data_IF_287579639374
#
_entry.id   IF_287579639374
#
_cell.length_a   1.000
_cell.length_b   1.000
_cell.length_c   1.000
_cell.angle_alpha   90.00
_cell.angle_beta   90.00
_cell.angle_gamma   90.00
#
_symmetry.space_group_name_H-M   'P 1'
#
loop_
_entity.id
_entity.type
_entity.pdbx_description
1 polymer ?
#
# COMPACT_ATOMS: atom_id res chain seq x y z
N UNK A 1 81.62 0.44 11.92
CA UNK A 1 80.86 -0.42 13.19
C UNK A 1 79.75 0.62 13.48
N UNK A 2 78.31 -0.06 13.17
CA UNK A 2 77.16 0.72 12.86
C UNK A 2 76.19 -0.05 13.76
N UNK A 3 75.14 0.29 14.62
CA UNK A 3 74.84 -0.50 15.75
C UNK A 3 73.64 -1.08 14.95
N UNK A 4 73.51 -2.61 15.77
CA UNK A 4 72.54 -3.57 15.30
C UNK A 4 70.99 -2.52 15.26
N UNK A 5 70.41 -2.75 13.99
CA UNK A 5 68.54 -2.68 14.47
C UNK A 5 68.28 -4.11 15.02
N UNK A 6 67.96 -4.00 16.17
CA UNK A 6 66.76 -4.82 16.67
C UNK A 6 65.62 -4.95 15.64
N UNK A 7 65.03 -6.27 15.20
CA UNK A 7 64.18 -7.05 15.02
C UNK A 7 62.99 -7.06 16.03
N UNK A 8 62.18 -5.99 15.62
CA UNK A 8 60.40 -6.32 15.98
C UNK A 8 60.23 -7.83 15.35
N UNK A 9 59.50 -8.27 16.58
CA UNK A 9 58.87 -9.14 16.67
C UNK A 9 57.47 -8.84 15.99
N UNK A 10 56.42 -9.26 15.64
CA UNK A 10 55.01 -9.00 15.12
C UNK A 10 54.03 -9.32 16.16
N UNK A 11 53.38 -8.33 16.76
CA UNK A 11 52.28 -8.93 17.63
C UNK A 11 50.96 -9.58 17.46
N UNK A 12 50.54 -10.41 17.94
CA UNK A 12 49.28 -11.24 17.38
C UNK A 12 48.14 -10.35 17.09
N UNK A 13 46.96 -10.41 16.75
CA UNK A 13 45.88 -9.53 16.69
C UNK A 13 45.14 -10.26 17.99
N UNK A 14 44.96 -9.67 19.25
CA UNK A 14 43.69 -9.64 20.06
C UNK A 14 42.64 -9.52 19.78
N UNK A 15 42.44 -11.20 20.17
CA UNK A 15 40.72 -11.08 20.25
C UNK A 15 39.96 -10.17 20.65
N UNK A 16 39.09 -9.19 19.81
CA UNK A 16 37.82 -8.88 20.39
C UNK A 16 36.79 -9.92 21.32
N UNK A 17 36.53 -9.79 22.46
CA UNK A 17 35.91 -10.35 23.17
C UNK A 17 34.68 -10.21 22.88
N UNK A 18 33.76 -12.07 22.84
CA UNK A 18 32.39 -11.51 22.39
C UNK A 18 31.06 -11.58 23.23
N UNK A 19 30.43 -10.29 23.06
CA UNK A 19 29.58 -9.66 23.84
C UNK A 19 28.54 -11.35 24.76
N UNK A 20 28.41 -11.10 26.35
CA UNK A 20 27.81 -12.04 26.84
C UNK A 20 26.06 -12.91 26.33
N UNK A 21 25.88 -13.84 25.94
CA UNK A 21 25.15 -14.55 25.91
C UNK A 21 23.93 -14.55 27.13
N UNK A 22 23.14 -12.98 27.23
CA UNK A 22 22.03 -13.18 28.50
C UNK A 22 21.18 -11.71 28.36
N UNK A 23 21.68 -10.11 27.64
CA UNK A 23 21.01 -9.32 27.40
C UNK A 23 19.96 -9.31 26.75
N UNK A 24 18.70 -9.70 26.71
CA UNK A 24 17.01 -9.61 25.96
C UNK A 24 17.39 -8.02 25.31
N UNK A 25 17.97 -7.57 24.19
CA UNK A 25 17.66 -6.79 22.83
C UNK A 25 16.22 -6.45 23.38
N UNK A 26 15.52 -5.53 24.32
CA UNK A 26 14.49 -5.27 23.78
C UNK A 26 14.12 -4.44 22.61
N UNK A 27 14.01 -5.25 21.44
CA UNK A 27 13.88 -4.80 20.21
C UNK A 27 12.72 -3.79 20.22
N UNK A 28 13.13 -2.38 20.50
CA UNK A 28 12.13 -1.54 19.96
C UNK A 28 10.40 -1.95 18.86
N UNK A 29 9.39 -2.47 19.68
CA UNK A 29 8.43 -2.86 18.19
C UNK A 29 8.15 -2.05 17.09
N UNK A 30 9.03 -2.38 16.04
CA UNK A 30 9.04 -2.41 14.74
C UNK A 30 7.82 -2.52 14.20
N UNK A 31 6.56 -2.64 14.52
CA UNK A 31 5.36 -2.77 14.06
C UNK A 31 4.31 -2.15 14.15
N UNK A 32 4.67 -0.91 14.77
CA UNK A 32 3.15 0.13 14.86
C UNK A 32 3.10 0.81 13.46
N UNK A 33 4.54 1.40 12.61
CA UNK A 33 4.44 2.29 11.22
C UNK A 33 4.11 1.44 10.18
N UNK A 34 4.15 -0.15 10.16
CA UNK A 34 3.51 -0.74 9.16
C UNK A 34 1.94 -0.76 8.90
N UNK A 35 1.88 -1.14 10.67
CA UNK A 35 0.18 -1.87 10.95
C UNK A 35 -0.46 -0.18 10.16
N UNK A 36 -0.36 1.18 10.74
CA UNK A 36 -1.01 2.22 10.42
C UNK A 36 -0.60 2.98 8.77
N UNK A 37 0.41 2.33 7.90
CA UNK A 37 0.18 2.52 6.41
C UNK A 37 -1.06 1.62 5.99
N UNK A 38 -1.13 0.23 6.32
CA UNK A 38 -2.39 -1.05 5.50
C UNK A 38 -3.43 -0.23 5.50
N UNK A 39 -4.07 0.49 6.65
CA UNK A 39 -5.75 1.09 7.07
C UNK A 39 -6.02 2.29 6.17
N UNK A 40 -4.93 2.85 5.62
CA UNK A 40 -4.88 4.04 4.55
C UNK A 40 -6.76 3.82 3.83
N UNK A 41 -6.37 2.85 2.92
CA UNK A 41 -7.06 2.71 2.13
C UNK A 41 -8.59 2.43 2.56
N UNK A 42 -8.55 1.97 3.66
CA UNK A 42 -9.87 1.82 4.72
C UNK A 42 -10.44 2.81 4.86
N UNK A 43 -9.91 3.28 5.27
CA UNK A 43 -9.86 4.87 5.97
C UNK A 43 -10.62 5.94 4.82
N UNK A 44 -10.07 5.40 3.62
CA UNK A 44 -10.61 6.25 2.29
C UNK A 44 -11.69 5.98 2.05
N UNK A 45 -11.89 4.98 2.31
CA UNK A 45 -13.44 4.42 1.85
C UNK A 45 -14.32 4.22 2.83
N UNK A 46 -14.23 4.33 4.01
CA UNK A 46 -15.07 5.15 5.23
C UNK A 46 -15.19 5.85 5.24
N UNK A 47 -14.31 7.22 4.75
CA UNK A 47 -14.37 8.53 4.39
C UNK A 47 -15.17 9.12 3.34
N UNK A 48 -14.72 8.57 1.88
CA UNK A 48 -15.58 8.64 1.03
C UNK A 48 -17.06 8.44 1.00
N UNK A 49 -17.33 7.18 1.50
CA UNK A 49 -18.54 7.00 1.78
C UNK A 49 -19.68 7.62 2.92
N UNK A 50 -18.94 8.41 3.75
CA UNK A 50 -19.49 9.21 4.74
C UNK A 50 -19.72 10.56 4.32
N UNK A 51 -18.96 10.97 3.20
CA UNK A 51 -18.75 12.51 2.89
C UNK A 51 -19.80 12.54 1.48
N UNK A 52 -20.92 13.87 1.42
CA UNK A 52 -21.17 13.68 -0.31
C UNK A 52 -20.54 14.66 -1.13
N UNK A 53 -19.23 15.18 -0.58
CA UNK A 53 -18.41 16.39 -1.44
C UNK A 53 -17.94 15.50 -2.70
N UNK A 54 -18.57 16.41 -3.97
CA UNK A 54 -18.05 16.01 -5.31
C UNK A 54 -16.42 15.83 -5.78
N UNK A 55 -16.02 14.64 -5.95
CA UNK A 55 -14.65 13.57 -6.28
C UNK A 55 -13.82 14.04 -6.98
N UNK A 56 -14.98 14.89 -8.50
CA UNK A 56 -14.16 15.58 -9.27
C UNK A 56 -14.29 16.94 -8.95
N UNK A 57 -12.97 17.79 -9.24
CA UNK A 57 -13.27 19.22 -9.06
C UNK A 57 -14.53 20.09 -9.94
N UNK A 58 -14.80 20.44 -8.56
CA UNK A 58 -15.85 21.58 -9.29
C UNK A 58 -16.27 22.59 -10.50
N UNK A 59 -16.95 21.75 -11.03
CA UNK A 59 -17.74 22.34 -12.32
C UNK A 59 -18.67 21.88 -12.91
N UNK A 60 -19.16 22.67 -14.03
CA UNK A 60 -21.05 22.94 -13.72
C UNK A 60 -21.53 20.97 -13.70
N UNK A 61 -22.77 21.13 -13.13
CA UNK A 61 -24.02 20.45 -12.83
C UNK A 61 -23.85 18.92 -13.45
N UNK A 62 -23.41 19.51 -14.85
CA UNK A 62 -23.42 17.68 -15.55
C UNK A 62 -22.39 16.88 -15.25
N UNK A 63 -21.82 17.06 -14.53
CA UNK A 63 -20.56 16.24 -13.42
C UNK A 63 -21.02 15.27 -12.31
N UNK A 64 -22.03 15.92 -11.69
CA UNK A 64 -22.71 15.39 -10.58
C UNK A 64 -23.80 13.80 -11.11
N UNK A 65 -24.20 14.39 -12.08
CA UNK A 65 -24.77 12.77 -12.56
C UNK A 65 -23.83 11.98 -13.05
N UNK A 66 -22.47 12.51 -13.95
CA UNK A 66 -21.46 11.38 -14.41
C UNK A 66 -20.76 10.51 -13.49
N UNK A 67 -20.41 11.76 -11.95
CA UNK A 67 -19.81 11.12 -10.16
C UNK A 67 -20.51 9.66 -9.88
N UNK A 68 -22.32 9.94 -9.73
CA UNK A 68 -23.03 9.18 -9.57
C UNK A 68 -23.38 8.02 -10.81
N UNK A 69 -22.99 8.00 -11.82
CA UNK A 69 -23.07 6.91 -12.91
C UNK A 69 -21.61 6.02 -12.56
N UNK A 70 -20.65 6.57 -12.46
CA UNK A 70 -19.66 5.85 -12.38
C UNK A 70 -19.34 5.32 -11.43
N UNK A 71 -19.60 5.45 -9.80
CA UNK A 71 -19.85 5.06 -8.73
C UNK A 71 -20.56 4.32 -8.71
N UNK A 72 -22.08 3.85 -9.61
CA UNK A 72 -22.72 2.83 -9.22
C UNK A 72 -21.96 1.75 -10.23
N UNK A 73 -21.50 2.18 -11.40
CA UNK A 73 -20.54 1.16 -12.33
C UNK A 73 -19.55 0.89 -11.69
N UNK A 74 -19.09 1.12 -10.72
CA UNK A 74 -18.01 0.99 -10.26
C UNK A 74 -17.76 -0.46 -9.11
N UNK A 75 -18.96 -0.46 -8.43
CA UNK A 75 -19.71 -1.26 -7.42
C UNK A 75 -19.95 -2.30 -8.16
N UNK A 76 -21.14 -2.19 -9.38
CA UNK A 76 -20.69 -3.44 -9.62
C UNK A 76 -20.21 -4.11 -10.31
N UNK A 77 -19.00 -3.32 -11.33
CA UNK A 77 -17.90 -4.29 -11.63
C UNK A 77 -16.79 -4.88 -10.24
N UNK A 78 -17.17 -3.96 -9.14
CA UNK A 78 -16.48 -5.08 -8.29
C UNK A 78 -17.18 -5.53 -7.77
N UNK A 79 -18.26 -6.64 -7.77
CA UNK A 79 -19.19 -7.63 -7.58
C UNK A 79 -18.35 -8.03 -8.48
N UNK A 80 -18.14 -8.17 -9.46
CA UNK A 80 -17.96 -9.08 -10.28
C UNK A 80 -16.35 -9.20 -10.31
N UNK A 81 -15.21 -8.48 -10.02
CA UNK A 81 -14.09 -9.04 -9.55
C UNK A 81 -14.09 -9.91 -8.34
N UNK A 82 -14.67 -9.31 -7.19
CA UNK A 82 -15.21 -10.56 -6.10
C UNK A 82 -15.80 -11.73 -6.58
N UNK A 83 -16.48 -12.00 -7.27
CA UNK A 83 -16.95 -13.31 -7.92
C UNK A 83 -15.54 -13.74 -8.95
N UNK A 84 -15.09 -13.45 -9.14
CA UNK A 84 -13.38 -13.87 -9.79
C UNK A 84 -12.42 -14.35 -8.93
N UNK A 85 -13.19 -13.97 -7.82
CA UNK A 85 -11.51 -14.66 -6.49
C UNK A 85 -10.63 -12.91 -6.35
N UNK A 86 -11.16 -12.44 -7.08
CA UNK A 86 -10.16 -10.82 -6.87
C UNK A 86 -10.38 -10.05 -6.06
N UNK A 87 -9.79 -9.00 -5.63
CA UNK A 87 -9.60 -7.94 -4.84
C UNK A 87 -9.27 -6.72 -5.47
N UNK A 88 -8.62 -6.90 -6.82
CA UNK A 88 -8.28 -5.84 -7.19
C UNK A 88 -9.18 -5.72 -8.39
N UNK A 89 -9.73 -4.82 -9.00
CA UNK A 89 -10.77 -4.23 -9.95
C UNK A 89 -9.88 -4.66 -11.78
N UNK A 90 -10.39 -4.77 -12.71
CA UNK A 90 -9.62 -4.56 -14.11
C UNK A 90 -10.89 -4.55 -15.12
N UNK A 91 -10.25 -4.31 -16.16
CA UNK A 91 -10.87 -3.63 -17.27
C UNK A 91 -11.75 -4.60 -17.95
N UNK A 92 -11.49 -5.72 -17.89
CA UNK A 92 -12.50 -6.58 -18.06
C UNK A 92 -14.13 -6.87 -17.40
N UNK A 93 -13.74 -6.58 -15.92
CA UNK A 93 -14.97 -6.55 -15.27
C UNK A 93 -15.49 -5.49 -15.25
N UNK A 94 -15.05 -4.05 -15.61
CA UNK A 94 -16.22 -2.93 -15.69
C UNK A 94 -16.66 -3.22 -17.53
N UNK A 95 -16.07 -3.70 -18.41
CA UNK A 95 -16.34 -4.11 -19.84
C UNK A 95 -17.65 -4.76 -19.78
N UNK A 96 -17.50 -5.99 -18.59
CA UNK A 96 -18.50 -6.67 -18.33
C UNK A 96 -19.75 -6.45 -17.62
N UNK A 97 -19.33 -5.62 -16.58
CA UNK A 97 -20.57 -4.63 -15.98
C UNK A 97 -21.60 -3.66 -16.70
N UNK A 98 -20.30 -3.02 -17.76
CA UNK A 98 -21.48 -2.51 -18.59
C UNK A 98 -22.09 -3.32 -19.85
N UNK A 99 -21.80 -4.14 -20.20
CA UNK A 99 -22.39 -5.58 -20.70
C UNK A 99 -23.46 -6.04 -20.18
N UNK A 100 -23.08 -6.33 -19.12
CA UNK A 100 -24.58 -7.04 -18.45
C UNK A 100 -25.47 -6.12 -18.36
N UNK A 101 -25.23 -4.38 -17.96
CA UNK A 101 -26.45 -3.08 -17.27
C UNK A 101 -26.85 -3.56 -18.92
N UNK A 102 -26.73 -3.24 -19.84
CA UNK A 102 -27.16 -3.08 -21.14
C UNK A 102 -27.30 -1.87 -21.92
N UNK A 103 -28.39 -1.48 -22.90
CA UNK A 103 -27.69 -0.23 -23.81
C UNK A 103 -28.78 0.89 -23.12
N UNK A 104 -29.77 0.64 -22.00
CA UNK A 104 -30.83 1.26 -21.54
C UNK A 104 -29.98 2.03 -20.27
N UNK A 105 -29.06 1.85 -19.62
CA UNK A 105 -28.70 2.75 -18.63
C UNK A 105 -27.28 3.51 -18.62
N UNK A 106 -26.61 2.80 -20.93
CA UNK A 106 -25.42 3.71 -20.81
C UNK A 106 -25.47 4.27 -21.99
N UNK A 107 -26.78 4.58 -22.26
CA UNK A 107 -26.92 6.14 -23.36
C UNK A 107 -27.59 7.52 -22.05
N UNK A 108 -27.03 8.76 -21.96
CA UNK A 108 -27.68 9.65 -21.69
C UNK A 108 -28.81 9.94 -22.89
#
# INVERSE_FOLDING_TARGET
MGPRRRSRKPEAPTRRPSPPPGTPRLGASRGSSSQRRRNVWLKQIKMLQKSTDLLIRKRPFSRLAAEAFLVHLFEDAYLLSLHAGRVTLFPKDVQLARRIRGIEEGLG
#
